data_IF_978593132863
#
_entry.id   IF_978593132863
#
_cell.length_a   1.000
_cell.length_b   1.000
_cell.length_c   1.000
_cell.angle_alpha   90.00
_cell.angle_beta   90.00
_cell.angle_gamma   90.00
#
_symmetry.space_group_name_H-M   'P 1'
#
loop_
_entity.id
_entity.type
_entity.pdbx_description
1 polymer ?
2 water ?
#
# COMPACT_ATOMS: atom_id res chain seq x y z
N UNK A 5 7.13 14.27 10.48
CA UNK A 5 8.54 13.91 10.50
C UNK A 5 9.06 13.88 9.08
N UNK A 6 9.98 12.96 8.80
CA UNK A 6 10.55 12.79 7.47
C UNK A 6 9.48 12.47 6.45
N UNK A 7 9.76 12.80 5.20
CA UNK A 7 8.86 12.47 4.11
C UNK A 7 9.53 11.36 3.33
N UNK A 8 8.77 10.69 2.48
CA UNK A 8 9.29 9.54 1.76
C UNK A 8 8.36 9.22 0.60
N UNK A 9 8.91 8.76 -0.49
CA UNK A 9 8.10 8.36 -1.61
C UNK A 9 7.41 7.02 -1.34
N UNK A 10 6.13 6.90 -1.61
CA UNK A 10 5.42 5.65 -1.35
C UNK A 10 5.81 4.61 -2.40
N UNK A 11 6.27 3.42 -1.96
CA UNK A 11 6.64 2.41 -2.95
C UNK A 11 5.43 1.88 -3.70
N UNK A 12 5.69 1.40 -4.91
CA UNK A 12 4.69 0.68 -5.68
C UNK A 12 4.64 -0.74 -5.12
N UNK A 13 3.45 -1.17 -4.71
CA UNK A 13 3.27 -2.50 -4.17
C UNK A 13 2.17 -3.26 -4.91
N UNK A 14 1.79 -2.77 -6.09
CA UNK A 14 0.80 -3.46 -6.90
C UNK A 14 1.21 -4.92 -7.11
N UNK A 15 0.27 -5.84 -6.93
CA UNK A 15 0.49 -7.26 -7.17
C UNK A 15 0.99 -8.03 -5.96
N UNK A 16 1.50 -7.30 -4.97
CA UNK A 16 1.99 -7.93 -3.75
C UNK A 16 0.84 -8.32 -2.82
N UNK A 17 1.05 -9.38 -2.04
CA UNK A 17 0.09 -9.73 -1.00
C UNK A 17 0.17 -8.66 0.06
N UNK A 18 -0.86 -8.58 0.91
CA UNK A 18 -0.91 -7.56 1.94
C UNK A 18 0.25 -7.70 2.92
N UNK A 19 0.59 -8.95 3.23
CA UNK A 19 1.72 -9.25 4.09
C UNK A 19 2.99 -8.64 3.52
N UNK A 20 3.30 -9.01 2.27
CA UNK A 20 4.50 -8.53 1.58
C UNK A 20 4.48 -7.02 1.37
N UNK A 21 3.34 -6.50 0.93
CA UNK A 21 3.22 -5.07 0.70
C UNK A 21 3.58 -4.28 1.97
N UNK A 22 3.08 -4.72 3.12
CA UNK A 22 3.34 -4.01 4.37
C UNK A 22 4.81 -4.05 4.78
N UNK A 23 5.44 -5.21 4.59
CA UNK A 23 6.86 -5.33 4.89
C UNK A 23 7.67 -4.39 4.01
N UNK A 24 7.29 -4.24 2.75
CA UNK A 24 8.04 -3.32 1.89
C UNK A 24 7.72 -1.86 2.22
N UNK A 25 6.50 -1.60 2.68
CA UNK A 25 6.12 -0.28 3.18
C UNK A 25 6.93 0.08 4.41
N UNK A 26 7.12 -0.91 5.29
CA UNK A 26 7.89 -0.71 6.52
C UNK A 26 9.32 -0.27 6.25
N UNK A 27 9.89 -0.75 5.15
CA UNK A 27 11.28 -0.48 4.79
C UNK A 27 11.48 1.01 4.55
N UNK A 28 10.43 1.65 4.06
CA UNK A 28 10.42 3.08 3.81
C UNK A 28 10.00 3.87 5.05
N UNK A 29 9.62 3.17 6.11
CA UNK A 29 9.21 3.83 7.34
C UNK A 29 7.71 3.91 7.59
N UNK A 30 6.91 3.53 6.60
CA UNK A 30 5.46 3.53 6.76
C UNK A 30 4.98 2.35 7.62
N UNK A 31 4.17 2.64 8.63
CA UNK A 31 3.68 1.59 9.51
C UNK A 31 2.17 1.64 9.71
N UNK A 32 1.53 2.72 9.27
CA UNK A 32 0.10 2.92 9.49
C UNK A 32 -0.70 2.68 8.21
N UNK A 33 -1.57 1.68 8.23
CA UNK A 33 -2.32 1.29 7.03
C UNK A 33 -3.81 1.13 7.29
N UNK A 34 -4.62 1.56 6.33
CA UNK A 34 -6.03 1.19 6.29
C UNK A 34 -6.20 0.24 5.11
N UNK A 35 -7.31 -0.49 5.06
CA UNK A 35 -7.51 -1.46 3.99
C UNK A 35 -8.96 -1.48 3.52
N UNK A 36 -9.12 -1.65 2.21
CA UNK A 36 -10.44 -1.76 1.60
C UNK A 36 -10.37 -2.80 0.50
N UNK A 37 -11.43 -3.60 0.38
CA UNK A 37 -11.54 -4.59 -0.68
C UNK A 37 -12.15 -3.98 -1.93
N UNK A 38 -11.59 -4.32 -3.09
CA UNK A 38 -12.08 -3.84 -4.37
C UNK A 38 -12.15 -5.00 -5.35
N UNK A 39 -13.16 -5.00 -6.21
CA UNK A 39 -13.19 -5.97 -7.30
C UNK A 39 -12.03 -5.65 -8.22
N UNK A 40 -11.43 -6.68 -8.79
CA UNK A 40 -10.24 -6.51 -9.62
C UNK A 40 -9.94 -7.81 -10.34
N UNK A 41 -9.26 -7.72 -11.49
CA UNK A 41 -8.74 -8.89 -12.22
C UNK A 41 -7.63 -9.60 -11.44
N UNK A 42 -7.02 -8.92 -10.47
CA UNK A 42 -5.93 -9.53 -9.71
C UNK A 42 -6.47 -10.60 -8.76
N UNK A 43 -5.71 -11.69 -8.57
CA UNK A 43 -6.09 -12.70 -7.59
C UNK A 43 -6.45 -12.04 -6.25
N UNK A 44 -7.49 -12.56 -5.60
CA UNK A 44 -7.89 -12.07 -4.29
C UNK A 44 -6.70 -12.07 -3.35
N UNK A 45 -6.54 -10.99 -2.60
CA UNK A 45 -5.48 -10.89 -1.62
C UNK A 45 -4.36 -9.98 -2.09
N UNK A 46 -4.29 -9.75 -3.40
CA UNK A 46 -3.23 -8.90 -3.93
C UNK A 46 -3.60 -7.43 -3.87
N UNK A 47 -2.65 -6.59 -3.49
CA UNK A 47 -2.86 -5.14 -3.51
C UNK A 47 -2.97 -4.63 -4.96
N UNK A 48 -4.02 -3.86 -5.25
CA UNK A 48 -4.22 -3.33 -6.60
C UNK A 48 -3.55 -1.96 -6.73
N UNK A 49 -3.42 -1.30 -5.58
CA UNK A 49 -2.79 0.01 -5.50
C UNK A 49 -3.06 0.61 -4.13
N UNK A 50 -2.59 1.84 -3.93
CA UNK A 50 -2.73 2.50 -2.64
C UNK A 50 -3.24 3.92 -2.76
N UNK A 51 -3.74 4.43 -1.65
CA UNK A 51 -4.12 5.83 -1.54
C UNK A 51 -3.49 6.41 -0.28
N UNK A 52 -2.55 7.36 -0.43
CA UNK A 52 -2.04 7.98 -1.67
C UNK A 52 -1.36 6.97 -2.59
N UNK A 53 -1.36 7.26 -3.89
CA UNK A 53 -0.80 6.29 -4.84
C UNK A 53 0.72 6.24 -4.83
N UNK A 54 1.25 5.15 -5.37
CA UNK A 54 2.69 4.95 -5.49
C UNK A 54 3.37 6.16 -6.12
N UNK A 55 4.53 6.52 -5.59
CA UNK A 55 5.28 7.64 -6.13
C UNK A 55 4.96 8.97 -5.46
N UNK A 56 3.91 9.01 -4.64
CA UNK A 56 3.59 10.24 -3.92
C UNK A 56 4.58 10.39 -2.77
N UNK A 57 5.09 11.60 -2.56
CA UNK A 57 5.92 11.90 -1.39
C UNK A 57 5.05 12.39 -0.23
N UNK A 58 5.08 11.66 0.89
CA UNK A 58 4.25 11.99 2.03
C UNK A 58 5.06 11.85 3.31
N UNK A 59 4.59 12.46 4.41
CA UNK A 59 5.29 12.21 5.67
C UNK A 59 5.12 10.74 6.07
N UNK A 60 6.15 10.15 6.67
CA UNK A 60 6.10 8.74 7.03
C UNK A 60 5.09 8.42 8.14
N UNK A 61 4.52 9.44 8.77
CA UNK A 61 3.44 9.20 9.72
C UNK A 61 2.06 9.17 9.05
N UNK A 62 2.05 9.23 7.72
CA UNK A 62 0.80 9.24 6.95
C UNK A 62 0.14 7.88 7.02
N UNK A 63 -1.19 7.86 7.07
CA UNK A 63 -1.90 6.60 6.92
C UNK A 63 -2.01 6.26 5.44
N UNK A 64 -1.62 5.05 5.08
CA UNK A 64 -1.66 4.62 3.68
C UNK A 64 -2.75 3.58 3.50
N UNK A 65 -3.71 3.85 2.62
CA UNK A 65 -4.74 2.85 2.35
C UNK A 65 -4.29 1.84 1.32
N UNK A 66 -4.41 0.56 1.66
CA UNK A 66 -4.11 -0.51 0.74
C UNK A 66 -5.42 -0.98 0.14
N UNK A 67 -5.55 -0.85 -1.18
CA UNK A 67 -6.72 -1.36 -1.89
C UNK A 67 -6.44 -2.80 -2.29
N UNK A 68 -7.27 -3.73 -1.83
CA UNK A 68 -6.96 -5.15 -1.88
C UNK A 68 -7.95 -5.93 -2.75
N UNK A 69 -7.45 -6.58 -3.79
CA UNK A 69 -8.34 -7.35 -4.65
C UNK A 69 -9.15 -8.41 -3.89
N UNK A 70 -10.43 -8.52 -4.21
CA UNK A 70 -11.21 -9.68 -3.81
C UNK A 70 -11.62 -10.43 -5.07
N UNK A 71 -10.85 -10.25 -6.14
CA UNK A 71 -11.11 -10.95 -7.38
C UNK A 71 -12.21 -10.32 -8.22
#
# INVERSE_FOLDING_TARGET
GHMGPATKDIPDVAGQTVDVAQKNMNVYGFTKFSQASVDSPRPAGEVTGTNPPAGTTVPVDSVIELQVSKG
#
